data_IF_295568099939
#
_entry.id   IF_295568099939
#
_cell.length_a   1.000
_cell.length_b   1.000
_cell.length_c   1.000
_cell.angle_alpha   90.00
_cell.angle_beta   90.00
_cell.angle_gamma   90.00
#
_symmetry.space_group_name_H-M   'P 1'
#
loop_
_entity.id
_entity.type
_entity.pdbx_description
1 polymer ?
#
# COMPACT_ATOMS: atom_id res chain seq x y z
N UNK A 1 -19.40 -13.49 3.48
CA UNK A 1 -18.92 -12.71 2.74
C UNK A 1 -17.48 -11.82 2.77
N UNK A 2 -17.43 -11.20 3.70
CA UNK A 2 -15.66 -10.58 3.74
C UNK A 2 -14.88 -11.78 3.36
N UNK A 3 -14.73 -12.57 3.69
CA UNK A 3 -13.72 -13.83 3.73
C UNK A 3 -13.24 -14.02 1.92
N UNK A 4 -15.01 -14.07 1.61
CA UNK A 4 -15.00 -14.70 0.49
C UNK A 4 -14.39 -13.42 -0.78
N UNK A 5 -14.79 -12.06 -0.05
CA UNK A 5 -14.08 -10.90 -1.17
C UNK A 5 -12.60 -10.28 -0.78
N UNK A 6 -11.85 -11.16 0.05
CA UNK A 6 -10.79 -11.20 0.37
C UNK A 6 -10.17 -12.42 -0.14
N UNK A 7 -10.19 -13.03 -0.47
CA UNK A 7 -10.27 -14.63 -1.31
C UNK A 7 -10.06 -14.33 -2.74
N UNK A 8 -11.26 -13.35 -3.11
CA UNK A 8 -11.30 -13.03 -4.61
C UNK A 8 -10.35 -11.84 -4.50
N UNK A 9 -9.26 -11.66 -3.66
CA UNK A 9 -8.62 -10.17 -3.97
C UNK A 9 -8.78 -8.80 -4.30
N UNK A 10 -10.11 -8.22 -3.60
CA UNK A 10 -11.23 -7.00 -3.94
C UNK A 10 -10.45 -6.33 -3.01
N UNK A 11 -9.31 -6.73 -1.71
CA UNK A 11 -8.65 -5.51 -0.46
C UNK A 11 -7.67 -6.32 -0.12
N UNK A 12 -6.91 -5.82 0.54
CA UNK A 12 -5.42 -6.63 1.15
C UNK A 12 -5.85 -6.82 2.62
N UNK A 13 -5.75 -8.13 3.33
CA UNK A 13 -5.78 -8.55 4.30
C UNK A 13 -5.47 -7.45 5.86
N UNK A 14 -4.86 -6.34 5.76
CA UNK A 14 -5.41 -5.42 6.65
C UNK A 14 -5.93 -4.33 6.61
N UNK A 15 -7.14 -4.64 5.64
CA UNK A 15 -8.53 -3.59 5.70
C UNK A 15 -9.78 -4.41 6.20
N UNK A 16 -8.98 -5.84 6.93
CA UNK A 16 -10.17 -6.54 7.91
C UNK A 16 -10.77 -5.24 8.59
N UNK A 17 -9.71 -5.25 9.55
CA UNK A 17 -10.41 -4.24 10.80
C UNK A 17 -11.25 -3.07 10.65
N UNK A 18 -10.63 -2.31 9.44
CA UNK A 18 -11.60 -1.14 8.99
C UNK A 18 -12.59 -1.40 7.96
N UNK A 19 -13.05 -2.47 7.52
CA UNK A 19 -13.97 -2.55 6.93
C UNK A 19 -15.15 -3.35 8.04
N UNK A 20 -14.96 -4.09 8.99
CA UNK A 20 -15.47 -4.29 10.24
C UNK A 20 -15.98 -3.37 10.39
N UNK A 21 -15.38 -2.35 11.02
CA UNK A 21 -15.77 -1.37 12.09
C UNK A 21 -16.63 -0.35 11.40
N UNK A 22 -16.18 -0.54 9.93
CA UNK A 22 -17.46 0.50 9.41
C UNK A 22 -18.68 -0.23 8.99
N UNK A 23 -18.85 -1.68 8.54
CA UNK A 23 -20.08 -2.74 8.95
C UNK A 23 -20.86 -2.37 10.03
N UNK A 24 -19.97 -2.36 11.37
CA UNK A 24 -20.55 -2.05 11.93
C UNK A 24 -21.02 -0.79 13.14
N UNK A 25 -20.44 -0.03 11.80
CA UNK A 25 -21.10 2.03 12.23
C UNK A 25 -22.07 1.49 11.14
N UNK A 26 -22.42 0.63 10.21
CA UNK A 26 -24.00 0.76 9.25
C UNK A 26 -23.96 -0.50 8.79
N UNK A 27 -24.90 -1.32 9.75
CA UNK A 27 -25.24 -2.55 9.36
C UNK A 27 -26.08 -2.74 8.19
N UNK A 28 -26.53 -1.73 7.69
CA UNK A 28 -27.54 -1.89 6.70
C UNK A 28 -26.85 -2.04 4.45
N UNK A 29 -25.39 -1.25 5.12
CA UNK A 29 -24.44 -1.41 4.11
C UNK A 29 -23.75 -2.54 3.65
N UNK A 30 -24.18 -2.73 1.95
CA UNK A 30 -23.42 -4.11 1.86
C UNK A 30 -21.67 -3.85 2.22
N UNK A 31 -20.95 -5.05 1.98
CA UNK A 31 -19.77 -5.12 2.07
C UNK A 31 -18.81 -4.57 0.96
N UNK A 32 -19.52 -4.40 -0.41
CA UNK A 32 -18.59 -4.11 -1.92
C UNK A 32 -19.00 -2.26 -1.61
N UNK A 33 -19.96 -2.29 -1.28
CA UNK A 33 -20.32 -0.72 -1.08
C UNK A 33 -19.29 -0.16 0.13
N UNK A 34 -19.04 -0.34 0.79
CA UNK A 34 -18.25 0.06 2.18
C UNK A 34 -16.72 -0.29 1.54
N UNK A 35 -15.88 -1.31 0.84
CA UNK A 35 -14.96 -1.29 0.38
C UNK A 35 -14.60 0.06 -1.07
N UNK A 36 -15.65 -0.19 -1.30
CA UNK A 36 -15.54 1.74 -2.23
C UNK A 36 -15.42 2.58 -1.88
N UNK A 37 -16.42 2.98 -0.77
CA UNK A 37 -16.52 4.02 0.56
C UNK A 37 -14.87 4.10 0.84
N UNK A 38 -14.42 3.37 1.35
CA UNK A 38 -13.03 3.54 1.84
C UNK A 38 -11.81 3.63 1.50
N UNK A 39 -12.33 3.33 -0.28
CA UNK A 39 -10.84 3.23 -0.98
C UNK A 39 -10.01 2.28 -1.31
N UNK A 40 -10.59 1.31 -0.57
CA UNK A 40 -9.93 -0.44 0.02
C UNK A 40 -9.86 -1.38 -1.61
N UNK A 41 -10.68 -1.02 -2.52
CA UNK A 41 -10.08 -1.60 -3.65
C UNK A 41 -8.65 -2.01 -4.22
N UNK A 42 -8.69 -3.19 -4.36
CA UNK A 42 -7.07 -3.45 -4.83
C UNK A 42 -6.97 -2.51 -6.10
N UNK A 43 -5.23 -2.46 -6.24
CA UNK A 43 -4.95 -1.82 -7.13
C UNK A 43 -3.98 -2.65 -8.05
N UNK A 44 -3.82 -2.41 -9.18
CA UNK A 44 -2.97 -2.85 -10.46
C UNK A 44 -1.60 -2.78 -10.02
N UNK A 45 -0.71 -3.98 -10.64
CA UNK A 45 0.64 -3.28 -10.41
C UNK A 45 1.24 -1.91 -10.86
N UNK A 46 1.08 -1.92 -11.48
CA UNK A 46 1.56 -0.11 -12.61
C UNK A 46 1.61 0.93 -11.35
N UNK A 47 -0.01 0.96 -10.69
CA UNK A 47 -0.40 1.81 -10.04
C UNK A 47 0.24 2.23 -8.72
N UNK A 48 0.83 0.56 -8.42
CA UNK A 48 1.54 0.65 -6.99
C UNK A 48 2.69 1.61 -7.24
N UNK A 49 3.05 0.82 -8.28
CA UNK A 49 4.78 0.82 -9.02
C UNK A 49 4.70 2.61 -8.86
N UNK A 50 3.65 3.37 -9.42
CA UNK A 50 3.61 4.74 -9.45
C UNK A 50 3.61 5.13 -8.39
N UNK A 51 2.40 4.90 -7.60
CA UNK A 51 2.94 5.84 -6.51
C UNK A 51 3.83 5.81 -5.39
N UNK A 52 4.76 4.34 -5.96
CA UNK A 52 5.94 4.01 -4.75
C UNK A 52 7.31 5.32 -5.51
N UNK A 53 7.02 5.56 -6.84
CA UNK A 53 7.90 6.09 -7.65
C UNK A 53 7.79 7.58 -7.38
N UNK A 54 6.38 7.84 -7.09
CA UNK A 54 6.38 9.09 -6.79
C UNK A 54 6.88 9.33 -5.27
N UNK A 55 6.83 8.95 -4.00
CA UNK A 55 7.48 8.82 -2.98
C UNK A 55 8.79 8.74 -3.09
N UNK A 56 9.51 8.10 -4.05
CA UNK A 56 10.71 7.71 -4.30
C UNK A 56 11.44 9.16 -4.87
N UNK A 57 10.93 9.85 -5.76
CA UNK A 57 10.79 11.20 -6.26
C UNK A 57 11.39 12.36 -5.54
N UNK A 58 10.01 12.13 -4.59
CA UNK A 58 9.81 12.99 -3.41
C UNK A 58 10.93 12.87 -2.03
N UNK A 59 11.70 11.89 -2.45
CA UNK A 59 12.66 11.63 -0.93
C UNK A 59 14.20 11.52 -1.50
N UNK A 60 14.42 11.71 -2.89
CA UNK A 60 15.57 11.85 -3.63
C UNK A 60 16.65 12.24 -2.56
N UNK A 61 16.77 12.84 -2.03
CA UNK A 61 17.99 13.66 -1.62
C UNK A 61 18.00 12.53 -0.07
N UNK A 62 17.22 11.94 0.81
CA UNK A 62 17.17 11.62 1.80
C UNK A 62 17.60 10.09 1.58
N UNK A 63 17.03 9.27 0.38
CA UNK A 63 17.46 8.27 -0.17
C UNK A 63 19.01 8.01 -0.09
N UNK A 64 19.15 9.38 -1.18
CA UNK A 64 20.79 8.74 -1.34
C UNK A 64 21.85 9.18 -0.17
N UNK A 65 21.11 10.05 0.97
CA UNK A 65 22.16 10.32 2.46
C UNK A 65 22.39 9.25 3.55
N UNK A 66 21.02 8.41 3.13
CA UNK A 66 20.66 7.60 4.11
C UNK A 66 21.16 5.82 3.44
N UNK A 67 21.23 5.96 2.10
CA UNK A 67 21.23 4.70 1.38
C UNK A 67 19.94 3.12 1.48
N UNK A 68 20.48 1.94 1.55
CA UNK A 68 19.46 1.01 1.77
C UNK A 68 18.35 1.24 2.97
N UNK A 69 18.85 1.98 4.59
CA UNK A 69 18.29 2.13 5.36
C UNK A 69 17.57 3.52 5.03
N UNK A 70 16.90 4.17 4.62
CA UNK A 70 15.87 4.56 4.02
C UNK A 70 14.53 3.92 3.59
N UNK A 71 14.72 1.99 3.47
CA UNK A 71 13.23 1.57 3.48
C UNK A 71 12.52 1.59 4.57
N UNK A 72 13.05 1.50 5.82
CA UNK A 72 11.59 1.64 7.01
C UNK A 72 11.42 2.85 6.80
N UNK A 73 12.07 4.13 7.03
CA UNK A 73 11.74 5.64 7.21
C UNK A 73 10.39 5.60 5.94
N UNK A 74 10.70 5.14 4.88
CA UNK A 74 9.77 5.30 3.44
C UNK A 74 8.68 4.28 4.27
N UNK A 75 8.53 3.45 4.38
CA UNK A 75 7.72 2.28 4.81
C UNK A 75 6.21 3.13 5.17
N UNK A 76 6.35 4.56 6.01
CA UNK A 76 5.27 5.04 6.62
C UNK A 76 4.65 5.43 5.33
N UNK A 77 5.37 6.86 5.12
CA UNK A 77 4.39 7.35 4.18
C UNK A 77 3.82 6.53 3.09
N UNK A 78 4.82 5.86 2.32
CA UNK A 78 3.93 4.34 1.37
C UNK A 78 3.08 4.18 1.72
N UNK A 79 2.88 3.58 2.95
CA UNK A 79 1.69 2.77 3.58
C UNK A 79 0.76 3.31 4.13
N UNK A 80 0.61 5.02 4.31
CA UNK A 80 -0.03 5.90 3.93
C UNK A 80 -1.03 6.22 2.96
N UNK A 81 -0.82 5.72 1.83
CA UNK A 81 -1.51 5.43 0.34
C UNK A 81 -1.69 4.38 -0.06
N UNK A 82 -1.24 2.89 0.36
CA UNK A 82 -1.55 2.09 0.14
C UNK A 82 -1.96 0.89 1.03
N UNK A 83 -2.25 0.80 2.23
CA UNK A 83 -2.76 0.37 3.10
C UNK A 83 -4.13 0.00 2.83
N UNK A 84 -4.32 -0.90 3.05
CA UNK A 84 -5.49 -2.07 2.99
C UNK A 84 -6.29 -2.13 1.69
N UNK A 85 -5.20 -1.53 0.54
CA UNK A 85 -5.10 -1.76 -0.70
C UNK A 85 -4.44 -2.79 -1.42
N UNK A 86 -3.13 -2.78 -1.23
CA UNK A 86 -2.11 -3.77 -1.38
C UNK A 86 -1.35 -4.55 0.29
N UNK A 87 -0.87 -5.55 0.12
CA UNK A 87 -0.06 -6.21 1.04
C UNK A 87 1.08 -5.67 1.53
N UNK A 88 1.81 -5.31 2.80
CA UNK A 88 2.87 -4.59 3.29
C UNK A 88 3.69 -5.49 2.98
N UNK A 89 3.68 -6.62 2.59
CA UNK A 89 4.84 -7.38 2.29
C UNK A 89 5.45 -7.18 0.93
N UNK A 90 4.04 -7.16 -0.52
CA UNK A 90 4.37 -6.90 -1.67
C UNK A 90 4.70 -5.31 -1.46
N UNK A 91 4.70 -4.47 -1.03
CA UNK A 91 4.76 -2.84 -1.04
C UNK A 91 6.20 -2.72 -0.64
N UNK A 92 6.89 -3.92 0.46
CA UNK A 92 7.85 -3.78 0.90
C UNK A 92 9.11 -4.12 0.02
N UNK A 93 8.88 -4.80 -0.54
CA UNK A 93 9.61 -5.75 -1.59
C UNK A 93 9.97 -5.03 -2.36
N UNK A 94 8.36 -4.21 -3.40
CA UNK A 94 8.84 -2.86 -4.76
C UNK A 94 9.69 -1.85 -3.89
N UNK A 95 9.25 -0.99 -2.88
CA UNK A 95 9.99 -0.02 -2.70
C UNK A 95 11.10 -0.04 -1.89
N UNK A 96 11.99 -1.54 -1.74
CA UNK A 96 13.29 -1.63 -1.56
C UNK A 96 14.00 -2.10 -2.74
N UNK A 97 13.37 -2.75 -4.02
CA UNK A 97 13.83 -2.62 -5.30
C UNK A 97 14.01 -1.38 -6.21
N UNK A 98 13.20 -1.12 -5.77
CA UNK A 98 13.25 0.37 -6.37
C UNK A 98 14.16 1.47 -6.04
N UNK A 99 14.37 1.35 -4.06
CA UNK A 99 15.53 2.10 -3.33
C UNK A 99 17.21 1.32 -3.45
N UNK A 100 17.14 0.14 -3.83
CA UNK A 100 18.44 -0.45 -4.47
C UNK A 100 18.83 0.09 -5.74
N UNK A 101 18.01 0.28 -7.00
CA UNK A 101 18.14 0.43 -8.17
C UNK A 101 18.51 2.24 -7.98
N UNK A 102 17.87 3.02 -7.59
CA UNK A 102 18.34 4.28 -7.00
C UNK A 102 19.66 4.77 -6.53
N UNK A 103 19.91 3.86 -5.71
CA UNK A 103 21.55 3.48 -4.78
C UNK A 103 22.86 3.15 -6.17
N UNK A 104 22.09 2.14 -6.50
CA UNK A 104 23.08 1.65 -8.05
C UNK A 104 22.96 2.82 -9.15
N UNK A 105 22.50 3.37 -9.72
CA UNK A 105 22.32 4.31 -11.09
C UNK A 105 22.81 5.71 -10.28
N UNK A 106 23.26 5.69 -9.10
CA UNK A 106 23.83 7.17 -8.33
C UNK A 106 25.06 6.83 -8.27
N UNK A 107 25.74 5.60 -8.39
CA UNK A 107 27.10 4.89 -7.95
C UNK A 107 28.08 5.07 -9.24
#
# INVERSE_FOLDING_TARGET
>A
ELFKLLDAGKFAKEAIGLILKEAASDPSSDLTSIIERLGLGALGEDEIEEIIDEIIRSRMDFILKRGERAVGPLMGPVMERLRGRVDGRRVNEILKAKIEKVLEDSS
#
